data_IF_383064988938
#
_entry.id   IF_383064988938
#
_cell.length_a   1.000
_cell.length_b   1.000
_cell.length_c   1.000
_cell.angle_alpha   90.00
_cell.angle_beta   90.00
_cell.angle_gamma   90.00
#
_symmetry.space_group_name_H-M   'P 1'
#
loop_
_entity.id
_entity.type
_entity.pdbx_description
1 polymer ?
#
# COMPACT_ATOMS: atom_id res chain seq x y z
N UNK A 1 7.61 4.90 15.53
CA UNK A 1 8.94 3.65 15.64
C UNK A 1 8.06 2.61 14.41
N UNK A 2 8.00 2.01 13.53
CA UNK A 2 7.28 1.42 12.51
C UNK A 2 7.56 0.17 13.26
N UNK A 3 7.84 -0.48 13.55
CA UNK A 3 8.39 -1.65 13.94
C UNK A 3 8.16 -2.47 15.30
N UNK A 4 7.12 -1.63 15.51
CA UNK A 4 6.70 -2.33 17.52
C UNK A 4 5.32 -2.64 17.12
N UNK A 5 4.85 -3.72 17.81
CA UNK A 5 3.56 -4.35 18.08
C UNK A 5 2.58 -2.99 18.24
N UNK A 6 1.28 -3.11 17.60
CA UNK A 6 -0.06 -2.25 18.43
C UNK A 6 -0.89 -2.63 18.55
N UNK A 7 -1.70 -2.36 19.02
CA UNK A 7 -3.07 -2.88 19.39
C UNK A 7 -4.03 -2.83 17.88
N UNK A 8 -5.05 -3.69 18.43
CA UNK A 8 -5.86 -3.68 16.79
C UNK A 8 -6.48 -2.89 16.55
N UNK A 9 -6.49 -2.50 15.22
CA UNK A 9 -7.33 -1.10 14.60
C UNK A 9 -6.31 0.26 14.98
N UNK A 10 -5.41 0.46 14.77
CA UNK A 10 -3.77 1.25 14.79
C UNK A 10 -4.13 1.16 12.81
N UNK A 11 -4.12 2.72 11.99
CA UNK A 11 -3.61 2.55 11.09
C UNK A 11 -2.44 2.57 10.67
N UNK A 12 -1.56 2.05 11.84
CA UNK A 12 0.10 2.01 11.80
C UNK A 12 0.87 0.49 11.94
N UNK A 13 0.23 -0.36 11.91
CA UNK A 13 0.20 -2.20 11.66
C UNK A 13 -0.22 -3.09 10.55
N UNK A 14 0.84 -3.67 10.35
CA UNK A 14 0.62 -4.70 9.41
C UNK A 14 -0.32 -5.89 10.41
N UNK A 15 -1.16 -6.29 9.75
CA UNK A 15 -2.08 -7.19 10.32
C UNK A 15 -2.33 -8.59 9.22
N UNK A 16 -2.20 -9.80 9.98
CA UNK A 16 -2.26 -10.84 9.15
C UNK A 16 -3.71 -10.86 7.97
N UNK A 17 -4.69 -10.51 8.75
CA UNK A 17 -5.94 -10.32 8.05
C UNK A 17 -5.98 -9.14 7.17
N UNK A 18 -5.20 -8.08 7.74
CA UNK A 18 -4.79 -7.01 6.28
C UNK A 18 -4.47 -7.38 4.88
N UNK A 19 -3.50 -8.40 5.54
CA UNK A 19 -2.49 -9.26 4.20
C UNK A 19 -3.06 -9.90 3.16
N UNK A 20 -4.33 -10.91 3.35
CA UNK A 20 -5.22 -11.81 3.09
C UNK A 20 -6.13 -10.64 2.33
N UNK A 21 -6.98 -9.78 3.01
CA UNK A 21 -7.66 -8.45 2.34
C UNK A 21 -7.44 -7.90 1.09
N UNK A 22 -5.56 -7.81 1.15
CA UNK A 22 -4.36 -7.61 -0.41
C UNK A 22 -5.06 -8.36 -1.12
N UNK A 23 -5.00 -9.42 -0.67
CA UNK A 23 -4.65 -10.50 -1.89
C UNK A 23 -5.93 -11.00 -2.35
N UNK A 24 -6.67 -10.66 -1.87
CA UNK A 24 -8.17 -11.10 -2.25
C UNK A 24 -8.32 -9.85 -3.19
N UNK A 25 -7.95 -8.54 -2.66
CA UNK A 25 -8.50 -7.21 -3.38
C UNK A 25 -7.70 -7.46 -5.37
N UNK A 26 -6.61 -8.08 -4.73
CA UNK A 26 -5.58 -8.16 -6.32
C UNK A 26 -6.49 -8.92 -6.88
N UNK A 27 -6.94 -10.62 -6.66
CA UNK A 27 -7.68 -11.34 -7.37
C UNK A 27 -9.28 -10.68 -7.94
N UNK A 28 -9.98 -9.58 -6.68
CA UNK A 28 -10.83 -9.22 -7.44
C UNK A 28 -10.66 -8.47 -8.16
N UNK A 29 -9.73 -7.36 -8.69
CA UNK A 29 -9.37 -6.63 -9.29
C UNK A 29 -9.03 -6.87 -10.82
N UNK A 30 -8.48 -8.89 -10.67
CA UNK A 30 -8.08 -9.22 -11.85
C UNK A 30 -9.19 -9.55 -12.42
N UNK A 31 -9.88 -10.28 -11.14
CA UNK A 31 -11.43 -10.83 -12.24
C UNK A 31 -11.99 -9.91 -13.19
N UNK A 32 -12.63 -8.87 -12.02
CA UNK A 32 -13.14 -7.30 -12.46
C UNK A 32 -12.58 -6.96 -14.52
N UNK A 33 -10.86 -6.93 -14.25
CA UNK A 33 -10.97 -6.67 -15.37
C UNK A 33 -10.85 -7.62 -16.37
N UNK A 34 -10.54 -9.04 -16.23
CA UNK A 34 -11.53 -9.79 -17.21
C UNK A 34 -12.95 -9.65 -17.52
N UNK A 35 -13.91 -9.73 -16.63
CA UNK A 35 -15.11 -9.49 -17.24
C UNK A 35 -15.55 -7.96 -17.86
N UNK A 36 -14.23 -6.67 -17.32
CA UNK A 36 -14.38 -5.70 -18.44
C UNK A 36 -13.74 -5.83 -19.72
N UNK A 37 -12.82 -6.33 -20.07
CA UNK A 37 -11.91 -6.61 -21.23
C UNK A 37 -12.54 -5.43 -22.94
N UNK A 38 -11.35 -4.26 -22.43
CA UNK A 38 -11.74 -3.32 -23.82
C UNK A 38 -11.18 -4.70 -24.89
N UNK A 39 -11.17 -4.47 -26.01
CA UNK A 39 -11.17 -5.52 -26.98
C UNK A 39 -9.30 -4.84 -27.49
N UNK A 40 -8.71 -4.59 -27.03
CA UNK A 40 -7.27 -4.23 -27.28
C UNK A 40 -6.00 -4.21 -25.99
N UNK A 41 -6.51 -4.79 -25.23
CA UNK A 41 -5.27 -5.12 -24.22
C UNK A 41 -3.70 -6.04 -24.66
N UNK A 42 -3.12 -5.41 -24.99
CA UNK A 42 -1.83 -6.04 -24.95
C UNK A 42 -1.04 -6.56 -23.86
N UNK A 43 -1.94 -6.70 -23.17
CA UNK A 43 -0.94 -7.61 -21.77
C UNK A 43 -1.85 -8.78 -21.33
N UNK A 44 -1.03 -9.64 -21.07
CA UNK A 44 -1.37 -10.98 -20.36
C UNK A 44 -2.28 -11.09 -19.11
N UNK A 45 -3.35 -11.92 -19.01
CA UNK A 45 -3.40 -12.20 -18.28
C UNK A 45 -2.86 -12.30 -16.95
N UNK A 46 -2.09 -13.21 -17.11
CA UNK A 46 -0.56 -13.29 -15.87
C UNK A 46 -0.10 -12.08 -15.60
N UNK A 47 0.07 -11.41 -16.34
CA UNK A 47 0.96 -9.93 -15.82
C UNK A 47 0.24 -8.84 -15.31
N UNK A 48 -1.27 -8.98 -16.19
CA UNK A 48 -2.12 -8.30 -14.91
C UNK A 48 -2.38 -8.80 -13.85
N UNK A 49 -2.63 -10.15 -13.30
CA UNK A 49 -3.17 -10.40 -12.15
C UNK A 49 -1.40 -10.20 -11.22
N UNK A 50 -0.02 -10.19 -11.67
CA UNK A 50 1.09 -9.87 -10.93
C UNK A 50 0.80 -8.51 -10.77
N UNK A 51 0.47 -7.32 -11.21
CA UNK A 51 0.59 -6.47 -11.28
C UNK A 51 -0.33 -5.63 -9.52
N UNK A 52 -1.87 -6.28 -10.19
CA UNK A 52 -2.72 -6.19 -9.39
C UNK A 52 -2.51 -6.82 -7.68
N UNK A 53 -2.23 -7.68 -8.13
CA UNK A 53 -1.35 -8.34 -6.54
C UNK A 53 -0.26 -7.85 -5.89
N UNK A 54 0.52 -7.54 -6.63
CA UNK A 54 1.61 -6.40 -6.21
C UNK A 54 1.63 -5.27 -5.75
N UNK A 55 0.41 -4.28 -6.59
CA UNK A 55 0.16 -3.09 -6.00
C UNK A 55 -0.56 -3.27 -4.47
N UNK A 56 -1.75 -4.18 -4.66
CA UNK A 56 -2.30 -4.41 -3.51
C UNK A 56 -2.01 -4.60 -2.14
N UNK A 57 -0.84 -5.30 -1.99
CA UNK A 57 -0.08 -5.56 -0.96
C UNK A 57 1.18 -4.70 -0.66
N UNK A 58 1.83 -3.84 -1.83
CA UNK A 58 2.58 -2.55 -1.57
C UNK A 58 1.48 -1.62 -0.86
N UNK A 59 0.10 -1.19 -1.25
CA UNK A 59 -0.80 -0.44 -1.01
C UNK A 59 -0.69 -0.84 0.30
N UNK A 60 -1.29 -1.50 0.95
CA UNK A 60 -1.06 -1.91 2.35
C UNK A 60 -0.07 -1.93 3.47
N UNK A 61 1.14 -1.72 2.32
CA UNK A 61 2.49 -1.43 3.50
C UNK A 61 2.64 0.00 3.37
N UNK A 62 2.30 0.46 2.06
CA UNK A 62 2.52 2.19 2.32
C UNK A 62 1.04 2.68 3.29
N UNK A 63 0.25 2.30 2.89
CA UNK A 63 -0.94 3.05 3.95
C UNK A 63 -0.42 2.72 4.92
N UNK A 64 0.04 1.09 5.82
CA UNK A 64 0.30 1.51 7.37
C UNK A 64 1.85 2.51 7.39
N UNK A 65 2.50 1.94 6.80
CA UNK A 65 3.76 3.26 7.13
C UNK A 65 3.50 4.80 7.20
N UNK A 66 2.73 5.02 6.01
CA UNK A 66 2.28 6.54 6.36
C UNK A 66 1.23 6.73 7.61
N UNK A 67 0.22 5.99 7.80
CA UNK A 67 -0.55 5.78 9.36
C UNK A 67 0.47 6.05 10.29
N UNK A 68 1.30 5.22 10.68
CA UNK A 68 2.13 4.76 11.32
C UNK A 68 2.79 6.31 11.87
N UNK A 69 3.07 7.20 10.37
CA UNK A 69 4.52 8.08 10.71
C UNK A 69 2.97 9.55 11.04
N UNK A 70 1.81 10.08 10.06
CA UNK A 70 1.64 10.93 10.14
C UNK A 70 -0.28 10.90 10.72
N UNK A 71 -0.27 9.80 10.80
CA UNK A 71 -1.86 9.82 11.81
C UNK A 71 -1.16 9.61 13.36
N UNK A 72 -1.65 10.70 14.33
CA UNK A 72 -1.76 10.08 15.90
C UNK A 72 -2.50 9.60 15.89
N UNK A 73 -2.12 8.25 16.95
CA UNK A 73 -3.08 6.98 17.03
C UNK A 73 -3.06 6.90 18.61
N UNK A 74 -3.79 6.97 19.43
CA UNK A 74 -3.96 7.05 21.27
C UNK A 74 -4.65 5.80 21.76
N UNK A 75 -3.71 4.75 22.54
CA UNK A 75 -5.01 4.12 23.22
C UNK A 75 -5.36 4.74 24.55
N UNK A 76 -7.04 4.66 24.64
CA UNK A 76 -7.97 4.38 26.21
C UNK A 76 -7.99 2.79 26.84
N UNK A 77 -7.34 2.70 28.06
CA UNK A 77 -7.24 1.83 28.64
C UNK A 77 -9.13 1.82 29.53
N UNK A 78 -9.57 2.60 29.36
CA UNK A 78 -10.71 2.80 30.39
C UNK A 78 -12.08 2.44 29.22
N UNK A 79 -11.56 2.75 27.39
CA UNK A 79 -12.58 2.44 26.74
C UNK A 79 -12.28 0.83 26.06
N UNK A 80 -10.74 0.41 26.36
CA UNK A 80 -10.55 -0.70 25.57
C UNK A 80 -10.43 -0.44 24.02
N UNK A 81 -9.80 0.91 24.10
CA UNK A 81 -10.45 1.13 22.36
C UNK A 81 -9.05 2.11 21.91
N UNK A 82 -8.55 2.11 20.70
CA UNK A 82 -7.92 2.96 20.45
C UNK A 82 -8.54 4.56 19.18
N UNK A 83 -8.08 5.77 19.60
CA UNK A 83 -8.55 6.92 19.45
C UNK A 83 -7.74 7.56 18.31
N UNK A 84 -8.25 7.97 17.58
CA UNK A 84 -7.87 8.38 16.20
C UNK A 84 -7.31 9.94 16.10
N UNK A 85 -8.15 10.59 17.16
CA UNK A 85 -8.56 12.16 17.29
C UNK A 85 -8.21 12.28 18.71
N UNK A 86 -7.64 13.63 18.87
CA UNK A 86 -7.53 14.41 19.96
C UNK A 86 -8.80 14.66 20.51
N UNK A 87 -9.68 15.29 19.99
CA UNK A 87 -11.29 15.70 20.87
C UNK A 87 -11.74 14.42 21.58
N UNK A 88 -11.80 13.24 21.57
CA UNK A 88 -12.37 12.09 21.99
C UNK A 88 -11.51 11.76 23.07
N UNK A 89 -10.70 12.27 24.05
CA UNK A 89 -9.94 11.81 24.67
C UNK A 89 -10.58 12.04 26.20
N UNK A 90 -10.70 11.04 26.79
CA UNK A 90 -11.31 11.37 28.26
C UNK A 90 -10.23 11.62 29.21
N UNK A 91 -10.82 12.06 30.12
CA UNK A 91 -9.89 12.78 31.37
C UNK A 91 -8.25 12.09 31.52
N UNK A 92 -8.28 9.97 31.95
CA UNK A 92 -6.87 9.23 31.28
C UNK A 92 -6.18 10.07 30.20
N UNK A 93 -6.69 9.87 29.20
CA UNK A 93 -5.55 10.08 28.13
C UNK A 93 -5.83 11.81 27.99
N UNK A 94 -5.90 12.58 28.79
CA UNK A 94 -5.49 13.96 28.86
C UNK A 94 -4.10 13.85 29.89
N UNK A 95 -4.50 12.88 31.34
CA UNK A 95 -3.26 12.99 32.07
C UNK A 95 -2.01 12.75 31.20
N UNK A 96 -2.22 11.30 30.33
CA UNK A 96 -1.29 10.30 29.78
C UNK A 96 -0.82 11.85 28.91
N UNK A 97 -1.60 12.18 28.09
CA UNK A 97 -0.72 13.13 27.52
C UNK A 97 0.47 14.13 28.26
N UNK A 98 -0.27 15.02 29.04
CA UNK A 98 0.52 16.23 29.88
C UNK A 98 1.86 14.83 30.64
N UNK A 99 1.83 14.04 31.08
CA UNK A 99 2.70 13.04 31.15
C UNK A 99 3.43 12.59 30.46
N UNK A 100 3.25 12.70 29.06
CA UNK A 100 3.95 12.33 27.34
C UNK A 100 4.58 10.85 27.62
N UNK A 101 2.96 9.81 27.74
CA UNK A 101 3.26 8.53 28.42
C UNK A 101 2.86 7.88 26.94
N UNK A 102 3.86 7.02 26.40
CA UNK A 102 3.94 6.23 25.16
C UNK A 102 3.03 4.30 25.32
N UNK A 103 2.63 4.12 24.67
CA UNK A 103 2.02 2.73 24.66
C UNK A 103 2.61 2.33 23.84
N UNK A 104 3.49 0.67 23.95
CA UNK A 104 3.52 -0.41 22.86
C UNK A 104 2.09 -1.75 23.22
N UNK A 105 2.37 -2.71 22.43
CA UNK A 105 1.49 -3.81 22.74
C UNK A 105 0.11 -3.89 22.09
N UNK A 106 0.01 -5.66 22.36
CA UNK A 106 -1.75 -5.65 21.61
C UNK A 106 -2.94 -5.14 22.44
N UNK A 107 -2.24 -5.24 24.19
CA UNK A 107 -3.47 -4.79 25.08
C UNK A 107 -2.92 -3.85 26.12
N UNK A 108 -2.62 -2.50 26.12
CA UNK A 108 -1.92 -2.20 26.95
C UNK A 108 -2.94 -1.50 28.02
N UNK A 109 -2.10 -1.55 29.34
CA UNK A 109 -2.78 -1.23 30.58
C UNK A 109 -3.03 0.14 31.25
N UNK A 110 -2.73 0.88 30.20
CA UNK A 110 -2.60 2.42 30.79
C UNK A 110 -3.27 3.23 29.32
N UNK A 111 -3.74 4.24 29.65
CA UNK A 111 -3.49 5.63 28.36
C UNK A 111 -2.22 5.79 28.19
N UNK A 112 -2.38 6.17 26.60
CA UNK A 112 -1.03 6.87 26.36
C UNK A 112 -0.76 6.52 24.38
N UNK A 113 0.22 7.64 23.92
CA UNK A 113 0.16 7.72 22.33
C UNK A 113 0.83 6.49 22.38
N UNK A 114 0.34 5.47 20.85
CA UNK A 114 0.75 4.60 20.21
C UNK A 114 1.66 4.36 19.46
N UNK A 115 1.30 5.59 18.50
CA UNK A 115 1.99 6.18 16.95
C UNK A 115 1.59 7.18 16.76
N UNK A 116 2.37 7.77 15.54
CA UNK A 116 2.00 9.14 14.98
C UNK A 116 2.37 10.67 15.05
N UNK A 117 2.47 11.52 14.45
CA UNK A 117 2.26 12.73 15.04
C UNK A 117 1.01 13.57 14.28
N UNK A 118 0.29 14.45 14.93
CA UNK A 118 -1.09 14.98 14.52
C UNK A 118 -1.02 15.94 13.52
N UNK A 119 -0.36 15.41 12.20
CA UNK A 119 -0.35 15.86 10.89
C UNK A 119 -1.38 15.95 10.09
N UNK A 120 -1.48 14.68 10.02
CA UNK A 120 -2.97 14.01 8.97
C UNK A 120 -4.09 13.49 9.73
N UNK A 121 -5.40 13.58 9.21
CA UNK A 121 -6.11 12.82 9.16
C UNK A 121 -6.25 11.37 8.36
N UNK A 122 -6.68 10.44 8.93
CA UNK A 122 -6.40 8.90 8.22
C UNK A 122 -7.20 8.62 7.25
N UNK A 123 -8.32 9.64 6.86
CA UNK A 123 -8.63 10.04 5.61
C UNK A 123 -7.85 10.68 4.67
N UNK A 124 -6.96 12.10 5.04
CA UNK A 124 -5.90 12.37 4.52
C UNK A 124 -4.26 11.40 4.01
N UNK A 125 -4.47 10.07 4.87
CA UNK A 125 -3.36 9.41 4.83
C UNK A 125 -3.94 8.67 3.78
N UNK A 126 -4.93 8.10 3.63
CA UNK A 126 -5.55 7.12 2.80
C UNK A 126 -5.56 7.32 1.25
N UNK A 127 -5.81 9.10 1.28
CA UNK A 127 -6.27 9.59 -0.41
C UNK A 127 -4.10 9.75 -0.66
N UNK A 128 -3.26 10.05 0.41
CA UNK A 128 -2.13 9.99 -0.25
C UNK A 128 -0.95 8.73 -0.55
N UNK A 129 -1.48 7.89 0.39
CA UNK A 129 -1.46 6.43 -0.25
C UNK A 129 -2.07 5.72 -1.36
N UNK A 130 -3.06 6.33 -1.65
CA UNK A 130 -3.56 5.89 -2.88
C UNK A 130 -2.91 6.73 -3.81
N UNK A 131 -2.74 7.95 -3.78
CA UNK A 131 -1.79 8.36 -4.96
C UNK A 131 -0.86 8.49 -4.80
N UNK A 132 0.29 7.95 -4.32
CA UNK A 132 1.43 7.60 -4.74
C UNK A 132 1.76 5.84 -5.04
N UNK A 133 0.21 5.11 -4.64
CA UNK A 133 0.94 3.99 -5.75
C UNK A 133 -0.08 3.91 -6.54
N UNK A 134 -0.79 4.66 -7.38
CA UNK A 134 -1.22 5.34 -8.52
C UNK A 134 0.26 5.55 -9.23
N UNK A 135 0.67 6.58 -8.95
CA UNK A 135 1.80 6.54 -9.57
C UNK A 135 2.84 5.70 -9.46
N UNK A 136 3.06 5.05 -8.59
CA UNK A 136 4.27 3.60 -8.87
C UNK A 136 3.32 2.88 -10.09
N UNK A 137 2.15 2.30 -9.95
CA UNK A 137 1.70 1.66 -11.04
C UNK A 137 1.62 1.93 -12.31
N UNK A 138 1.25 3.66 -12.83
CA UNK A 138 1.80 4.19 -13.72
C UNK A 138 3.21 3.89 -14.38
N UNK A 139 4.08 4.40 -13.33
CA UNK A 139 5.54 4.73 -13.66
C UNK A 139 5.92 3.03 -14.14
N UNK A 140 5.36 2.01 -13.16
CA UNK A 140 5.68 0.64 -13.41
C UNK A 140 5.08 -0.23 -14.98
N UNK A 141 3.81 0.47 -15.30
CA UNK A 141 3.15 0.32 -16.80
C UNK A 141 4.07 1.42 -17.87
N UNK A 142 4.42 2.26 -17.44
CA UNK A 142 5.29 3.14 -18.08
C UNK A 142 7.05 2.44 -18.56
N UNK A 143 7.65 1.83 -17.59
CA UNK A 143 8.61 1.12 -17.67
C UNK A 143 8.42 -0.08 -18.72
N UNK A 144 7.57 -0.82 -17.95
CA UNK A 144 6.93 -2.35 -19.12
C UNK A 144 6.83 -1.65 -20.34
N UNK A 145 5.60 -1.01 -20.91
CA UNK A 145 5.76 -0.50 -22.01
C UNK A 145 6.97 -0.11 -22.71
N UNK A 146 7.73 0.27 -22.47
CA UNK A 146 9.02 1.33 -22.80
C UNK A 146 10.12 0.45 -22.71
N UNK A 147 9.99 -1.33 -21.90
CA UNK A 147 11.14 -2.17 -22.21
C UNK A 147 10.67 -3.11 -23.20
N UNK A 148 8.96 -3.21 -23.58
CA UNK A 148 8.58 -3.96 -24.54
C UNK A 148 8.73 -3.24 -25.76
N UNK A 149 8.92 -2.16 -26.06
CA UNK A 149 9.32 -1.30 -27.29
C UNK A 149 10.51 -1.49 -27.68
N UNK A 150 11.31 -1.24 -27.17
CA UNK A 150 13.15 -1.52 -26.59
C UNK A 150 13.45 -2.80 -27.27
N UNK A 151 12.53 -3.93 -26.57
CA UNK A 151 13.04 -5.08 -26.87
C UNK A 151 12.23 -5.33 -28.36
N UNK A 152 11.19 -5.12 -29.14
CA UNK A 152 10.54 -5.01 -30.21
C UNK A 152 11.51 -4.34 -31.35
N UNK A 153 12.16 -3.32 -30.67
CA UNK A 153 12.88 -2.82 -31.49
C UNK A 153 14.23 -3.38 -31.69
N UNK A 154 15.00 -4.33 -30.50
CA UNK A 154 15.99 -4.67 -30.81
C UNK A 154 15.93 -6.11 -31.56
N UNK A 155 14.67 -6.57 -31.53
CA UNK A 155 14.21 -8.38 -32.31
C UNK A 155 13.67 -7.77 -33.59
N UNK A 156 13.44 -6.61 -33.50
CA UNK A 156 13.27 -6.14 -35.42
C UNK A 156 14.44 -5.95 -36.11
N UNK A 157 15.57 -4.95 -35.37
CA UNK A 157 16.93 -5.12 -35.76
C UNK A 157 17.58 -6.39 -35.75
N UNK A 158 17.66 -7.29 -34.93
CA UNK A 158 18.68 -8.53 -35.04
C UNK A 158 17.72 -9.33 -36.25
N UNK A 159 16.50 -9.59 -36.45
CA UNK A 159 15.88 -10.26 -37.91
C UNK A 159 16.00 -9.70 -39.05
N UNK A 160 16.21 -8.24 -38.95
CA UNK A 160 16.45 -7.47 -40.20
C UNK A 160 18.05 -7.88 -40.92
N UNK A 161 19.07 -8.21 -39.49
CA UNK A 161 20.40 -8.13 -39.66
C UNK A 161 21.00 -9.79 -40.51
N UNK A 162 19.76 -10.65 -39.92
CA UNK A 162 19.62 -12.41 -39.87
C UNK A 162 19.37 -12.34 -41.59
N UNK A 163 18.14 -11.75 -41.69
CA UNK A 163 17.51 -11.98 -43.50
C UNK A 163 18.58 -11.59 -44.33
N UNK A 164 19.68 -10.84 -44.13
CA UNK A 164 20.53 -10.35 -44.86
C UNK A 164 21.58 -10.67 -44.95
N UNK A 165 22.34 -11.80 -44.31
CA UNK A 165 23.04 -12.74 -44.78
C UNK A 165 23.12 -14.14 -45.38
N UNK A 166 21.96 -14.73 -45.39
CA UNK A 166 21.11 -15.60 -46.11
C UNK A 166 21.24 -15.43 -48.13
N UNK A 167 20.89 -13.88 -47.99
CA UNK A 167 20.55 -13.68 -49.31
C UNK A 167 21.89 -13.19 -50.25
N UNK A 168 23.64 -13.47 -49.36
CA UNK A 168 23.92 -13.55 -50.37
C UNK A 168 25.15 -14.63 -50.20
N UNK A 169 24.98 -15.65 -50.30
CA UNK A 169 25.65 -17.14 -51.49
C UNK A 169 25.12 -17.41 -52.66
#
# INVERSE_FOLDING_TARGET
>A
MPWKPVPAGTNGGISILGLFAAILAGFSMTILYFFLQLPSSMMSLSEILAMCLFSSILGTFVDSFLGSILEESWWCSSKKRVLSSFSSKDSCCRVALKDGKRVAGHVPDHCGLVCGHAVCSGNEVNLLSSSIISLCVFFYKGSIVWGFAVCEIHDCFIGSFLNHEEAVV
#
